data_IF_575280935767
#
_entry.id   IF_575280935767
#
_cell.length_a   1.000
_cell.length_b   1.000
_cell.length_c   1.000
_cell.angle_alpha   90.00
_cell.angle_beta   90.00
_cell.angle_gamma   90.00
#
_symmetry.space_group_name_H-M   'P 1'
#
loop_
_entity.id
_entity.type
_entity.pdbx_description
1 polymer ?
#
# COMPACT_ATOMS: atom_id res chain seq x y z
N UNK A 1 -1.26 0.60 -5.42
CA UNK A 1 -1.64 1.30 -4.23
C UNK A 1 -2.35 0.64 -3.24
N UNK A 2 -3.70 0.48 -4.14
CA UNK A 2 -4.40 -0.21 -3.66
C UNK A 2 -4.86 -1.29 -2.29
N UNK A 3 -3.88 -2.03 -3.05
CA UNK A 3 -3.58 -3.18 -2.04
C UNK A 3 -2.67 -3.34 -0.93
N UNK A 4 -1.83 -2.56 -0.80
CA UNK A 4 -0.93 -2.44 -0.10
C UNK A 4 -1.81 -2.25 1.73
N UNK A 5 -3.13 -1.07 0.96
CA UNK A 5 -3.98 -0.09 1.95
C UNK A 5 -4.87 -1.22 2.24
N UNK A 6 -5.61 -2.31 1.31
CA UNK A 6 -6.61 -2.80 1.69
C UNK A 6 -6.67 -4.07 2.57
N UNK A 7 -4.77 -4.45 3.08
CA UNK A 7 -4.07 -5.44 3.46
C UNK A 7 -3.73 -5.02 4.98
N UNK A 8 -3.91 -3.78 5.67
CA UNK A 8 -2.96 -2.89 6.12
C UNK A 8 -2.35 -3.04 7.39
N UNK A 9 -2.64 -4.50 8.01
CA UNK A 9 -1.74 -5.52 9.06
C UNK A 9 -1.06 -6.26 8.63
N UNK A 10 -1.17 -7.07 7.70
CA UNK A 10 -0.39 -8.40 6.90
C UNK A 10 1.03 -7.90 6.28
N UNK A 11 2.35 -8.34 6.60
CA UNK A 11 3.14 -8.22 5.49
C UNK A 11 3.11 -9.20 4.69
N UNK A 12 2.97 -8.60 3.34
CA UNK A 12 2.84 -9.90 2.25
C UNK A 12 4.34 -10.27 1.51
N UNK A 13 4.15 -11.42 0.96
CA UNK A 13 5.71 -11.39 0.09
C UNK A 13 5.35 -10.85 -1.26
N UNK A 14 6.48 -10.42 -2.06
CA UNK A 14 6.63 -9.38 -3.53
C UNK A 14 5.71 -10.85 -4.44
N UNK A 15 5.95 -11.84 -4.36
CA UNK A 15 4.87 -12.33 -5.21
C UNK A 15 3.41 -12.34 -4.97
N UNK A 16 3.00 -12.37 -3.67
CA UNK A 16 2.14 -11.88 -3.73
C UNK A 16 1.28 -9.97 -3.88
N UNK A 17 2.09 -9.47 -3.60
CA UNK A 17 2.29 -8.03 -4.43
C UNK A 17 1.72 -8.07 -5.71
N UNK A 18 2.72 -8.94 -6.45
CA UNK A 18 2.53 -8.38 -7.77
C UNK A 18 1.46 -9.12 -8.32
N UNK A 19 0.68 -10.30 -7.78
CA UNK A 19 -0.22 -11.29 -8.00
C UNK A 19 -1.72 -10.22 -8.30
N UNK A 20 -1.45 -9.70 -6.86
CA UNK A 20 -2.85 -8.81 -6.45
C UNK A 20 -2.90 -7.57 -7.21
N UNK A 21 -1.72 -6.83 -7.47
CA UNK A 21 -1.64 -5.68 -8.22
C UNK A 21 -1.59 -5.35 -9.74
N UNK A 22 -1.07 -7.07 -10.04
CA UNK A 22 -0.70 -7.12 -11.67
C UNK A 22 0.40 -6.82 -12.24
N UNK A 23 1.17 -6.31 -11.53
CA UNK A 23 2.59 -5.13 -11.40
C UNK A 23 3.59 -6.53 -11.96
N UNK A 24 4.45 -6.48 -12.69
CA UNK A 24 5.50 -7.31 -12.71
C UNK A 24 6.46 -8.02 -11.19
N UNK A 25 6.28 -8.86 -10.74
CA UNK A 25 7.16 -9.06 -9.73
C UNK A 25 8.50 -8.41 -9.53
N UNK A 26 9.11 -8.77 -10.15
CA UNK A 26 10.44 -7.89 -10.83
C UNK A 26 10.33 -6.35 -10.89
N UNK A 27 9.45 -5.83 -11.06
CA UNK A 27 9.34 -3.97 -11.13
C UNK A 27 8.92 -4.17 -9.93
N UNK A 28 7.39 -4.62 -9.09
CA UNK A 28 7.64 -4.69 -7.55
C UNK A 28 8.78 -4.46 -6.85
N UNK A 29 9.61 -5.80 -6.79
CA UNK A 29 11.58 -5.84 -6.21
C UNK A 29 11.57 -4.35 -6.63
N UNK A 30 12.16 -3.86 -7.47
CA UNK A 30 12.63 -2.77 -8.07
C UNK A 30 12.23 -1.35 -7.26
N UNK A 31 10.96 -1.50 -7.07
CA UNK A 31 10.06 -0.56 -6.57
C UNK A 31 10.11 -0.47 -5.28
N UNK A 32 10.06 -1.56 -4.21
CA UNK A 32 10.31 -1.81 -2.97
C UNK A 32 11.73 -1.25 -2.67
N UNK A 33 12.78 -1.73 -3.00
CA UNK A 33 14.02 -1.63 -2.87
C UNK A 33 15.01 -0.73 -3.87
N UNK A 34 14.20 -0.14 -4.50
CA UNK A 34 14.97 1.27 -5.42
C UNK A 34 16.07 0.97 -6.22
N UNK A 35 15.86 -0.20 -7.67
CA UNK A 35 16.91 -0.52 -8.35
C UNK A 35 16.49 -0.31 -9.62
N UNK A 36 17.12 -0.17 -10.80
CA UNK A 36 17.46 0.10 -11.48
C UNK A 36 16.24 1.28 -12.03
N UNK A 37 15.68 2.09 -13.12
CA UNK A 37 15.44 2.79 -12.65
C UNK A 37 14.24 3.73 -12.32
N UNK A 38 13.97 2.91 -11.22
CA UNK A 38 13.43 3.39 -9.72
C UNK A 38 14.38 4.56 -8.93
N UNK A 39 15.65 3.75 -9.14
CA UNK A 39 16.86 4.33 -8.18
C UNK A 39 16.63 4.22 -6.35
N UNK A 40 17.76 4.50 -5.79
CA UNK A 40 17.52 4.85 -4.15
C UNK A 40 16.44 5.98 -3.82
N UNK A 41 16.32 6.82 -4.69
CA UNK A 41 15.36 7.82 -4.37
C UNK A 41 13.95 7.40 -4.29
N UNK A 42 13.37 6.98 -5.53
CA UNK A 42 12.30 6.22 -5.48
C UNK A 42 12.07 4.84 -5.09
N UNK A 43 12.91 4.43 -3.82
CA UNK A 43 12.80 3.18 -2.99
C UNK A 43 11.46 3.27 -2.05
N UNK A 44 10.43 2.60 -1.88
CA UNK A 44 9.40 2.70 -1.01
C UNK A 44 10.14 2.43 0.44
N UNK A 45 10.65 1.56 0.58
CA UNK A 45 11.47 1.60 1.38
C UNK A 45 12.36 2.67 2.07
N UNK A 46 13.18 2.99 1.41
CA UNK A 46 13.95 4.56 1.80
C UNK A 46 13.03 5.68 1.53
N UNK A 47 12.18 5.78 1.45
CA UNK A 47 10.92 6.85 1.68
C UNK A 47 9.70 6.91 2.81
N UNK A 48 10.19 5.57 3.73
CA UNK A 48 9.54 5.17 4.81
C UNK A 48 8.01 5.03 4.69
N UNK A 49 7.93 4.51 3.39
CA UNK A 49 6.43 4.05 2.89
C UNK A 49 5.82 2.95 3.14
N UNK A 50 6.89 1.56 2.86
CA UNK A 50 6.88 0.47 3.06
C UNK A 50 8.08 0.08 4.68
N UNK A 51 7.72 -0.99 5.25
CA UNK A 51 8.87 -1.91 6.01
C UNK A 51 9.22 -3.04 5.54
N UNK A 52 10.10 -3.87 6.17
CA UNK A 52 10.42 -4.76 5.46
C UNK A 52 10.72 -5.73 6.58
N UNK A 53 10.22 -6.92 6.43
CA UNK A 53 10.24 -8.28 7.87
C UNK A 53 10.58 -9.16 6.72
N UNK A 54 11.74 -9.75 7.88
CA UNK A 54 12.70 -10.90 8.06
C UNK A 54 11.76 -12.14 8.43
N UNK A 55 11.25 -12.98 7.88
CA UNK A 55 10.85 -14.36 8.70
C UNK A 55 11.71 -15.35 7.69
N UNK A 56 12.55 -15.83 8.69
CA UNK A 56 13.47 -16.91 8.34
C UNK A 56 14.58 -16.02 7.24
N UNK A 57 14.52 -17.06 5.95
CA UNK A 57 15.11 -16.69 4.49
C UNK A 57 13.99 -15.52 3.87
N UNK A 58 13.16 -15.61 4.23
CA UNK A 58 11.65 -14.52 3.61
C UNK A 58 11.73 -13.27 3.53
N UNK A 59 11.84 -12.76 2.85
CA UNK A 59 11.41 -11.20 3.06
C UNK A 59 9.85 -10.88 2.56
N UNK A 60 9.30 -10.24 4.06
CA UNK A 60 7.92 -9.79 3.63
C UNK A 60 8.18 -8.15 3.30
N UNK A 61 6.80 -6.89 3.38
CA UNK A 61 6.76 -5.76 3.13
C UNK A 61 5.07 -5.41 3.50
N UNK A 62 5.40 -4.86 4.05
CA UNK A 62 3.78 -4.18 4.72
C UNK A 62 3.96 -2.45 4.60
N UNK A 63 2.95 -2.15 4.84
CA UNK A 63 3.12 -0.29 5.12
C UNK A 63 3.48 -0.05 6.32
N UNK A 64 4.48 1.18 6.62
CA UNK A 64 5.10 1.52 7.81
C UNK A 64 3.63 2.35 8.31
N UNK A 65 3.45 2.26 9.98
CA UNK A 65 2.75 3.07 10.71
C UNK A 65 3.58 4.31 11.45
N UNK A 66 2.92 5.56 11.65
CA UNK A 66 2.15 5.92 10.93
C UNK A 66 3.02 6.53 9.40
N UNK A 67 3.21 6.13 8.41
CA UNK A 67 3.76 6.79 7.36
C UNK A 67 2.93 7.95 6.88
N UNK A 68 3.47 9.10 6.19
CA UNK A 68 3.10 10.03 5.73
C UNK A 68 1.87 9.61 4.72
N UNK A 69 1.99 8.59 3.97
CA UNK A 69 1.35 7.49 3.38
C UNK A 69 -0.14 7.14 3.66
N UNK A 70 0.15 6.41 4.81
CA UNK A 70 -0.65 6.42 5.83
C UNK A 70 -1.87 7.49 6.23
N UNK A 71 -0.94 8.63 6.68
CA UNK A 71 -1.94 9.65 6.98
C UNK A 71 -2.79 10.22 5.65
N UNK A 72 -2.02 10.34 4.82
CA UNK A 72 -2.65 11.41 3.63
C UNK A 72 -4.08 10.15 2.98
N UNK A 73 -3.38 8.60 2.93
CA UNK A 73 -4.81 7.86 2.22
C UNK A 73 -6.19 7.66 3.68
N UNK A 74 -5.52 7.31 4.72
CA UNK A 74 -6.69 7.37 5.59
C UNK A 74 -7.52 8.57 5.55
N UNK A 75 -7.07 9.82 5.57
CA UNK A 75 -8.12 11.07 5.27
C UNK A 75 -8.81 11.03 4.04
N UNK A 76 -8.18 10.44 2.34
CA UNK A 76 -8.51 9.83 1.57
C UNK A 76 -9.94 9.43 1.69
N UNK A 77 -9.81 7.89 2.05
CA UNK A 77 -11.02 7.46 2.71
C UNK A 77 -12.20 7.20 3.58
N UNK A 78 -11.67 8.30 4.83
CA UNK A 78 -12.43 8.88 5.34
C UNK A 78 -13.59 9.85 4.60
N UNK A 79 -12.75 10.49 3.86
CA UNK A 79 -13.76 11.42 2.99
C UNK A 79 -14.51 10.56 2.15
N UNK A 80 -14.06 9.66 1.36
CA UNK A 80 -14.98 9.01 0.75
C UNK A 80 -16.02 8.19 1.19
N UNK A 81 -15.59 7.58 2.45
CA UNK A 81 -16.75 7.07 3.66
C UNK A 81 -17.92 7.63 3.83
N UNK A 82 -17.44 8.85 4.16
CA UNK A 82 -18.41 10.15 4.71
C UNK A 82 -19.38 10.42 3.39
N UNK A 83 -18.74 10.57 1.92
CA UNK A 83 -19.34 11.01 0.88
C UNK A 83 -20.21 9.55 0.54
N UNK A 84 -20.05 8.36 0.82
CA UNK A 84 -20.97 7.20 0.35
C UNK A 84 -22.42 6.86 1.45
N UNK A 85 -21.74 7.41 2.75
CA UNK A 85 -23.09 7.40 3.58
C UNK A 85 -23.89 8.35 3.30
N UNK A 86 -23.35 9.79 3.16
CA UNK A 86 -24.30 10.95 3.20
C UNK A 86 -25.22 10.49 2.11
N UNK A 87 -24.19 10.08 0.57
CA UNK A 87 -25.44 9.65 -0.93
C UNK A 87 -26.21 8.96 -0.40
N UNK A 88 -26.12 7.12 0.37
CA UNK A 88 -26.69 7.04 0.51
C UNK A 88 -27.99 6.88 1.79
N UNK A 89 -27.92 7.77 2.72
CA UNK A 89 -28.95 8.05 3.39
C UNK A 89 -30.20 9.56 2.46
N UNK A 90 -29.07 9.95 1.89
CA UNK A 90 -30.22 11.13 0.99
C UNK A 90 -30.51 10.40 -0.14
N UNK A 91 -30.75 9.28 -0.85
CA UNK A 91 -31.30 8.50 -1.61
C UNK A 91 -31.68 6.72 -0.99
N UNK A 92 -31.67 6.72 0.23
CA UNK A 92 -32.38 5.62 1.25
C UNK A 92 -33.77 6.13 1.50
N UNK A 93 -33.84 7.09 1.37
CA UNK A 93 -35.19 8.21 2.19
C UNK A 93 -36.11 8.16 0.92
N UNK A 94 -36.42 7.75 -0.15
CA UNK A 94 -36.88 8.21 -1.27
C UNK A 94 -38.17 6.83 -1.63
#
# INVERSE_FOLDING_TARGET
MMYLYNNYLEASYPLEIAKNTGIDPTNVLKGLNGTGWFGAVKSLLNQGVVEKMERGEWRYYRLSEPSHFHRIMSGYLQTFHIYTLAYENAYASA
#
